data_IF_560697276327
#
_entry.id   IF_560697276327
#
_cell.length_a   1.000
_cell.length_b   1.000
_cell.length_c   1.000
_cell.angle_alpha   90.00
_cell.angle_beta   90.00
_cell.angle_gamma   90.00
#
_symmetry.space_group_name_H-M   'P 1'
#
loop_
_entity.id
_entity.type
_entity.pdbx_description
1 polymer ?
#
# COMPACT_ATOMS: atom_id res chain seq x y z
N UNK A 1 15.04 5.32 -1.47
CA UNK A 1 13.98 5.14 -0.34
C UNK A 1 13.55 4.59 0.82
N UNK A 2 13.98 3.17 0.83
CA UNK A 2 13.86 2.48 1.87
C UNK A 2 14.80 2.67 3.04
N UNK A 3 15.90 2.79 2.37
CA UNK A 3 17.05 3.01 2.98
C UNK A 3 16.77 4.38 4.15
N UNK A 4 16.91 5.69 3.66
CA UNK A 4 16.18 6.37 4.42
C UNK A 4 15.55 6.78 5.32
N UNK A 5 14.26 5.61 5.20
CA UNK A 5 13.13 5.93 5.70
C UNK A 5 13.27 4.80 7.10
N UNK A 6 14.51 3.83 6.77
CA UNK A 6 14.90 2.98 7.76
C UNK A 6 13.44 1.44 7.46
N UNK A 7 12.99 1.32 6.12
CA UNK A 7 11.81 0.48 6.33
C UNK A 7 12.77 -0.83 5.70
N UNK A 8 12.28 -1.99 5.52
CA UNK A 8 12.49 -2.82 4.91
C UNK A 8 12.53 -3.72 3.62
N UNK A 9 11.00 -3.02 3.33
CA UNK A 9 10.38 -3.25 1.55
C UNK A 9 9.59 -1.59 1.33
N UNK A 10 9.98 -1.46 0.37
CA UNK A 10 8.77 -0.30 -0.58
C UNK A 10 9.09 -0.55 -2.02
N UNK A 11 7.19 -0.59 -2.44
CA UNK A 11 7.06 -0.80 -3.64
C UNK A 11 6.10 0.15 -4.54
N UNK A 12 5.96 0.10 -5.57
CA UNK A 12 5.39 0.97 -6.49
C UNK A 12 3.72 0.12 -6.74
N UNK A 13 2.80 0.78 -6.53
CA UNK A 13 1.43 0.60 -6.10
C UNK A 13 0.61 1.77 -6.44
N UNK A 14 -0.82 1.26 -6.77
CA UNK A 14 -2.12 2.05 -6.65
C UNK A 14 -2.86 1.61 -6.12
N UNK A 15 -4.04 2.40 -5.54
CA UNK A 15 -5.27 1.94 -4.25
C UNK A 15 -6.53 2.18 -5.84
N UNK A 16 -7.93 2.15 -5.29
CA UNK A 16 -8.57 2.67 -6.13
C UNK A 16 -8.79 2.46 -7.46
N UNK A 17 -8.56 0.80 -8.12
CA UNK A 17 -8.70 1.14 -9.59
C UNK A 17 -7.72 2.28 -10.21
N UNK A 18 -6.68 1.52 -9.68
CA UNK A 18 -5.29 2.63 -10.46
C UNK A 18 -4.98 4.00 -9.99
N UNK A 19 -5.66 4.89 -9.09
CA UNK A 19 -5.45 6.22 -8.64
C UNK A 19 -3.51 6.04 -7.54
N UNK A 20 -3.07 6.90 -8.25
CA UNK A 20 -1.72 6.98 -7.81
C UNK A 20 -1.34 7.72 -6.57
N UNK A 21 -2.38 8.65 -6.20
CA UNK A 21 -2.29 8.85 -4.61
C UNK A 21 -2.32 7.88 -3.86
N UNK A 22 -1.38 6.90 -3.89
CA UNK A 22 -1.85 5.82 -2.48
C UNK A 22 -2.43 6.46 -1.19
N UNK A 23 -1.40 7.37 -0.51
CA UNK A 23 -1.79 8.43 0.81
C UNK A 23 -3.49 8.57 0.88
N UNK A 24 -3.88 8.75 0.02
CA UNK A 24 -5.54 9.02 0.21
C UNK A 24 -6.85 7.34 -0.36
N UNK A 25 -6.02 6.69 -0.43
CA UNK A 25 -7.02 5.42 -0.25
C UNK A 25 -6.18 3.94 0.59
N UNK A 26 -5.32 4.29 1.20
CA UNK A 26 -4.94 3.41 2.28
C UNK A 26 -4.45 4.38 3.50
N UNK A 27 -4.80 3.87 4.66
CA UNK A 27 -4.02 4.28 6.41
C UNK A 27 -3.42 2.55 6.88
N UNK A 28 -2.15 2.71 7.20
CA UNK A 28 -1.31 1.66 7.32
C UNK A 28 -0.56 1.66 8.31
N UNK A 29 -0.42 0.37 9.14
CA UNK A 29 0.19 0.05 10.64
C UNK A 29 0.86 -0.66 10.94
N UNK A 30 1.51 -1.21 11.71
CA UNK A 30 2.33 -2.56 12.35
C UNK A 30 1.52 -3.93 12.27
N UNK A 31 -0.30 -3.17 12.39
CA UNK A 31 -1.24 -3.90 12.81
C UNK A 31 -2.06 -4.70 11.56
N UNK A 32 -1.70 -3.65 10.69
CA UNK A 32 -2.93 -4.24 9.57
C UNK A 32 -2.89 -2.92 8.49
N UNK A 33 -3.72 -2.91 7.69
CA UNK A 33 -4.03 -1.69 6.96
C UNK A 33 -5.54 -1.16 6.45
N UNK A 34 -6.22 -0.47 6.29
CA UNK A 34 -7.59 0.00 5.87
C UNK A 34 -7.25 0.52 4.48
N UNK A 35 -8.19 -0.02 3.53
CA UNK A 35 -7.90 0.70 2.28
C UNK A 35 -9.53 0.55 1.60
N UNK A 36 -9.23 1.44 0.33
CA UNK A 36 -10.54 1.77 -0.09
C UNK A 36 -11.25 0.85 -0.73
N UNK A 37 -12.82 1.21 -0.80
CA UNK A 37 -13.77 -0.14 -0.82
C UNK A 37 -13.20 -0.42 -2.71
N UNK A 38 -12.88 0.41 -3.22
CA UNK A 38 -12.70 0.08 -4.77
C UNK A 38 -11.39 -0.26 -4.71
N UNK A 39 -10.44 -0.86 -3.95
CA UNK A 39 -9.15 -1.31 -3.79
C UNK A 39 -9.51 -2.86 -4.41
N UNK A 40 -8.77 -3.01 -5.87
CA UNK A 40 -8.74 -4.51 -6.38
C UNK A 40 -7.98 -5.19 -6.14
N UNK A 41 -8.26 -6.36 -5.84
CA UNK A 41 -7.80 -7.94 -5.52
C UNK A 41 -5.85 -7.63 -6.06
N UNK A 42 -5.25 -7.30 -6.89
CA UNK A 42 -3.98 -7.19 -7.66
C UNK A 42 -3.74 -6.25 -6.81
N UNK A 43 -4.36 -4.96 -6.84
CA UNK A 43 -3.84 -4.00 -5.33
C UNK A 43 -3.77 -4.53 -4.23
N UNK A 44 -4.49 -4.99 -3.83
CA UNK A 44 -4.12 -5.28 -2.56
C UNK A 44 -3.16 -6.59 -2.13
N UNK A 45 -2.97 -7.65 -2.91
CA UNK A 45 -1.89 -8.41 -2.81
C UNK A 45 -0.68 -7.53 -2.96
N UNK A 46 -0.76 -6.64 -3.99
CA UNK A 46 1.03 -5.72 -4.14
C UNK A 46 0.56 -4.79 -2.29
N UNK A 47 -0.20 -4.59 -1.61
CA UNK A 47 0.15 -3.60 -0.69
C UNK A 47 -0.01 -4.74 0.38
N UNK A 48 -0.17 -6.01 0.70
CA UNK A 48 -0.08 -6.84 1.38
C UNK A 48 1.64 -7.36 1.37
N UNK A 49 2.31 -7.11 -0.09
CA UNK A 49 3.80 -8.03 -0.30
C UNK A 49 4.22 -7.11 0.22
N UNK A 50 4.22 -5.79 0.33
CA UNK A 50 4.90 -4.43 0.88
C UNK A 50 4.49 -3.96 2.12
N UNK A 51 3.38 -4.38 2.99
CA UNK A 51 3.62 -4.32 4.55
C UNK A 51 3.52 -5.18 5.47
N UNK A 52 3.47 -6.97 4.39
CA UNK A 52 3.69 -7.80 5.51
C UNK A 52 4.81 -8.76 4.68
#
# INVERSE_FOLDING_TARGET
>A
MASVLRVSKANVGTVNRGNIFVRSGIVANSKGALVGYETTGPELLRIQSALF
#
